data_IF_754365934521
#
_entry.id   IF_754365934521
#
_cell.length_a   1.000
_cell.length_b   1.000
_cell.length_c   1.000
_cell.angle_alpha   90.00
_cell.angle_beta   90.00
_cell.angle_gamma   90.00
#
_symmetry.space_group_name_H-M   'P 1'
#
loop_
_entity.id
_entity.type
_entity.pdbx_description
1 polymer ?
#
# COMPACT_ATOMS: atom_id res chain seq x y z
N UNK A 1 27.57 25.95 8.58
CA UNK A 1 27.02 24.57 8.45
C UNK A 1 25.42 25.54 8.00
N UNK A 2 25.17 25.33 7.18
CA UNK A 2 23.66 25.39 6.98
C UNK A 2 22.76 25.02 7.94
N UNK A 3 22.10 25.13 8.77
CA UNK A 3 21.06 24.65 9.74
C UNK A 3 20.16 23.76 8.76
N UNK A 4 20.71 22.01 8.99
CA UNK A 4 19.49 21.35 7.91
C UNK A 4 18.76 21.16 8.67
N UNK A 5 17.30 21.23 8.18
CA UNK A 5 15.93 21.30 8.70
C UNK A 5 15.82 19.79 9.52
N UNK A 6 15.07 19.97 10.41
CA UNK A 6 14.97 18.76 11.32
C UNK A 6 14.57 17.35 10.69
N UNK A 7 13.86 17.82 9.68
CA UNK A 7 12.47 16.78 8.88
C UNK A 7 13.40 16.10 7.84
N UNK A 8 14.69 16.85 7.64
CA UNK A 8 16.03 16.40 7.01
C UNK A 8 17.11 15.42 7.88
N UNK A 9 17.25 15.55 9.20
CA UNK A 9 17.59 14.55 9.72
C UNK A 9 17.04 13.51 10.04
N UNK A 10 15.59 13.89 10.81
CA UNK A 10 15.18 12.37 10.81
C UNK A 10 14.74 11.73 9.96
N UNK A 11 14.42 12.00 8.46
CA UNK A 11 14.69 11.37 6.92
C UNK A 11 15.97 10.26 7.16
N UNK A 12 17.19 10.98 7.31
CA UNK A 12 18.43 10.71 7.53
C UNK A 12 18.75 9.48 8.28
N UNK A 13 18.27 9.89 9.77
CA UNK A 13 18.16 8.91 10.84
C UNK A 13 17.02 7.52 10.27
N UNK A 14 16.37 7.66 9.72
CA UNK A 14 15.75 6.95 9.12
C UNK A 14 15.86 5.79 8.16
N UNK A 15 16.45 6.69 7.24
CA UNK A 15 17.20 5.62 5.86
C UNK A 15 18.85 4.98 7.05
N UNK A 16 19.27 5.41 7.19
CA UNK A 16 20.44 4.73 7.96
C UNK A 16 19.82 3.16 8.84
N UNK A 17 19.27 3.49 9.26
CA UNK A 17 18.45 1.99 9.66
C UNK A 17 18.25 1.05 8.58
N UNK A 18 18.65 -0.30 8.56
CA UNK A 18 18.54 -1.48 7.37
C UNK A 18 17.34 -2.24 7.49
N UNK A 19 15.90 -1.12 7.73
CA UNK A 19 14.67 -2.04 7.54
C UNK A 19 14.48 -2.59 7.06
N UNK A 20 14.98 -3.62 6.32
CA UNK A 20 14.62 -4.53 4.71
C UNK A 20 13.35 -5.13 5.54
N UNK A 21 11.95 -5.13 4.69
CA UNK A 21 10.91 -5.93 5.01
C UNK A 21 11.18 -7.33 5.62
N UNK A 22 10.66 -7.77 6.75
CA UNK A 22 10.16 -7.57 7.65
C UNK A 22 10.96 -6.43 8.89
N UNK A 23 12.15 -6.49 8.81
CA UNK A 23 12.94 -5.74 9.85
C UNK A 23 12.31 -4.08 9.81
N UNK A 24 12.17 -3.86 11.24
CA UNK A 24 11.93 -2.28 12.06
C UNK A 24 13.44 -1.65 12.33
N UNK A 25 14.60 -2.44 12.30
CA UNK A 25 16.03 -1.76 12.36
C UNK A 25 16.08 -0.75 13.79
N UNK A 26 14.85 -0.50 14.51
CA UNK A 26 14.65 0.54 15.43
C UNK A 26 14.16 1.86 14.87
N UNK A 27 13.55 1.68 13.83
CA UNK A 27 12.70 2.87 13.73
C UNK A 27 11.72 3.29 14.13
N UNK A 28 10.46 2.71 14.60
CA UNK A 28 9.98 2.59 15.39
C UNK A 28 9.41 2.73 16.91
N UNK A 29 10.96 2.42 17.20
CA UNK A 29 11.68 3.10 18.45
C UNK A 29 11.89 4.54 18.21
N UNK A 30 12.74 4.83 17.39
CA UNK A 30 13.12 6.18 17.61
C UNK A 30 11.70 7.61 17.41
N UNK A 31 10.78 6.85 16.30
CA UNK A 31 9.85 7.76 16.20
C UNK A 31 8.53 7.72 17.32
N UNK A 32 8.46 6.20 18.38
CA UNK A 32 7.64 6.20 19.07
C UNK A 32 8.67 7.20 20.47
N UNK A 33 9.55 7.17 20.84
CA UNK A 33 10.43 8.43 21.85
C UNK A 33 10.32 9.70 21.18
N UNK A 34 10.05 10.29 20.03
CA UNK A 34 9.51 11.20 19.73
C UNK A 34 7.96 11.92 19.84
N UNK A 35 7.22 10.64 19.54
CA UNK A 35 5.71 10.89 20.00
C UNK A 35 5.68 11.09 21.22
N UNK A 36 6.35 10.28 22.12
CA UNK A 36 5.97 10.14 23.63
C UNK A 36 6.95 11.84 24.48
N UNK A 37 7.63 12.14 23.62
CA UNK A 37 7.61 13.86 24.51
C UNK A 37 7.06 14.46 23.95
N UNK A 38 6.08 13.99 22.99
CA UNK A 38 4.86 14.98 22.58
C UNK A 38 3.52 15.10 23.39
N UNK A 39 3.83 13.79 24.30
CA UNK A 39 2.71 13.36 24.91
C UNK A 39 1.55 12.33 24.79
N UNK A 40 1.99 11.54 23.22
CA UNK A 40 1.29 10.10 22.99
C UNK A 40 1.28 9.24 23.77
N UNK A 41 0.50 8.50 24.03
CA UNK A 41 0.69 7.29 24.60
C UNK A 41 0.58 6.53 23.33
N UNK A 42 1.99 5.06 23.69
CA UNK A 42 2.47 4.07 22.64
C UNK A 42 2.22 2.55 23.33
N UNK A 43 1.88 2.03 22.27
CA UNK A 43 1.64 0.76 22.15
C UNK A 43 2.28 -0.19 21.15
N UNK A 44 2.69 -1.78 21.25
CA UNK A 44 3.29 -2.26 20.14
C UNK A 44 2.23 -3.43 20.06
N UNK A 45 1.99 -3.71 18.81
CA UNK A 45 1.02 -5.09 18.41
C UNK A 45 2.06 -5.65 17.71
N UNK A 46 3.40 -6.69 17.85
CA UNK A 46 4.40 -7.31 17.31
C UNK A 46 3.84 -8.50 17.07
N UNK A 47 4.00 -8.89 16.23
CA UNK A 47 3.78 -10.63 15.84
C UNK A 47 4.86 -11.09 14.79
N UNK A 48 5.09 -12.39 14.98
CA UNK A 48 5.77 -13.27 14.06
C UNK A 48 7.41 -12.17 13.75
N UNK A 49 7.90 -11.30 14.08
CA UNK A 49 9.09 -10.94 13.84
C UNK A 49 8.70 -9.40 13.47
N UNK A 50 7.43 -9.32 13.19
CA UNK A 50 7.04 -7.54 12.58
C UNK A 50 6.81 -6.74 13.71
N UNK A 51 7.34 -5.23 13.52
CA UNK A 51 7.01 -4.63 14.75
C UNK A 51 5.83 -3.78 13.80
N UNK A 52 4.53 -3.13 15.24
CA UNK A 52 3.67 -2.42 15.12
C UNK A 52 3.23 -1.49 15.98
N UNK A 53 3.48 -0.46 15.87
CA UNK A 53 3.47 0.73 16.35
C UNK A 53 2.23 1.49 16.45
N UNK A 54 1.62 1.31 17.37
CA UNK A 54 0.38 1.99 17.84
C UNK A 54 0.66 3.02 18.42
N UNK A 55 0.55 4.57 18.44
CA UNK A 55 0.92 5.99 19.00
C UNK A 55 -0.67 7.16 19.16
N UNK A 56 -1.10 7.40 20.01
CA UNK A 56 -2.43 8.39 20.07
C UNK A 56 -2.43 9.51 20.75
N UNK A 57 -2.88 10.00 20.71
CA UNK A 57 -2.89 11.75 21.80
C UNK A 57 -4.56 12.48 21.87
N UNK A 58 -4.54 13.05 23.11
CA UNK A 58 -6.26 13.76 22.55
C UNK A 58 -6.93 12.78 23.49
N UNK A 59 -8.48 12.66 23.21
CA UNK A 59 -9.63 11.84 23.67
C UNK A 59 -9.09 10.57 23.36
N UNK A 60 -9.38 9.62 24.83
CA UNK A 60 -9.27 8.00 24.76
C UNK A 60 -10.02 7.41 23.17
N UNK A 61 -9.16 6.95 22.45
CA UNK A 61 -9.88 6.52 21.12
C UNK A 61 -11.25 5.51 21.50
N UNK A 62 -11.09 4.40 22.40
CA UNK A 62 -11.92 3.50 22.57
C UNK A 62 -12.98 4.11 23.20
N UNK A 63 -13.31 5.38 23.77
CA UNK A 63 -14.82 5.80 24.70
C UNK A 63 -14.77 7.47 23.79
N UNK A 64 -14.46 7.72 22.80
CA UNK A 64 -14.40 8.71 22.17
C UNK A 64 -15.43 8.64 20.52
N UNK A 65 -15.51 7.51 20.01
CA UNK A 65 -15.53 7.19 18.31
C UNK A 65 -16.98 7.88 18.08
N UNK A 66 -18.08 8.54 18.49
CA UNK A 66 -18.74 9.21 18.29
C UNK A 66 -19.11 11.02 18.97
N UNK A 67 -18.38 11.41 19.90
CA UNK A 67 -17.86 12.47 20.45
C UNK A 67 -17.22 13.43 19.26
N UNK A 68 -15.99 12.99 19.16
CA UNK A 68 -15.33 13.95 18.47
C UNK A 68 -14.01 13.15 17.16
N UNK A 69 -13.78 14.07 16.17
CA UNK A 69 -13.04 13.29 15.19
C UNK A 69 -11.89 12.53 15.68
N UNK A 70 -11.37 11.69 15.03
CA UNK A 70 -10.24 11.00 15.31
C UNK A 70 -9.37 10.46 13.75
N UNK A 71 -8.58 10.97 13.70
CA UNK A 71 -7.48 11.55 12.46
C UNK A 71 -6.04 10.50 12.89
N UNK A 72 -5.91 9.30 12.18
CA UNK A 72 -4.61 8.82 11.69
C UNK A 72 -4.06 8.88 10.73
N UNK A 73 -2.71 9.18 11.11
CA UNK A 73 -1.70 8.88 10.23
C UNK A 73 -0.78 7.35 10.06
N UNK A 74 -0.69 6.97 8.57
CA UNK A 74 -0.38 5.34 8.97
C UNK A 74 0.96 5.07 8.00
N UNK A 75 1.37 4.41 8.02
CA UNK A 75 2.82 4.02 7.62
C UNK A 75 3.35 2.95 7.43
N UNK A 76 4.57 2.76 6.37
CA UNK A 76 5.35 1.50 7.31
C UNK A 76 7.46 2.26 7.61
N UNK A 77 7.83 1.48 7.74
CA UNK A 77 8.98 1.41 8.34
C UNK A 77 9.96 0.80 7.20
N UNK A 78 9.93 -0.62 7.30
CA UNK A 78 10.39 -1.51 6.39
C UNK A 78 10.59 -1.03 5.16
N UNK A 79 11.35 -1.92 4.33
CA UNK A 79 11.62 -1.07 2.57
C UNK A 79 11.69 -2.21 2.02
N UNK A 80 11.56 -2.31 0.65
CA UNK A 80 12.35 -3.14 -0.33
C UNK A 80 14.04 -3.52 -0.37
N UNK A 81 14.39 -4.79 -0.26
CA UNK A 81 15.97 -4.73 -0.41
C UNK A 81 16.55 -4.08 -1.77
N UNK A 82 17.41 -3.32 -1.57
CA UNK A 82 18.54 -2.35 -2.48
C UNK A 82 18.86 -2.86 -3.49
N UNK A 83 18.74 -4.41 -3.93
CA UNK A 83 19.56 -4.71 -4.75
C UNK A 83 21.01 -5.30 -4.90
N UNK A 84 22.12 -4.91 -5.41
CA UNK A 84 23.31 -5.12 -5.52
C UNK A 84 23.82 -3.36 -4.67
N UNK A 85 24.47 -3.53 -4.02
CA UNK A 85 24.87 -2.05 -3.46
C UNK A 85 25.81 -1.16 -4.65
N UNK A 86 26.82 -2.50 -5.45
CA UNK A 86 27.50 -1.96 -5.94
C UNK A 86 26.75 -0.90 -7.42
N UNK A 87 25.62 -1.39 -7.56
CA UNK A 87 24.75 -0.51 -8.87
C UNK A 87 24.01 1.10 -8.63
N UNK A 88 24.42 1.07 -7.11
CA UNK A 88 23.91 2.81 -6.63
C UNK A 88 25.46 3.32 -6.22
N UNK A 89 25.08 4.25 -7.13
CA UNK A 89 26.17 5.22 -6.62
C UNK A 89 26.45 6.30 -5.67
N UNK A 90 25.61 6.01 -4.29
CA UNK A 90 26.13 5.78 -2.68
C UNK A 90 25.23 4.89 -2.42
N UNK A 91 26.42 4.17 -1.38
CA UNK A 91 25.66 2.93 -0.34
C UNK A 91 24.22 3.57 0.05
N UNK A 92 23.36 1.94 -0.18
CA UNK A 92 21.50 2.31 -0.44
C UNK A 92 21.51 3.40 1.32
N UNK A 93 22.15 2.59 2.07
CA UNK A 93 21.47 3.21 3.81
C UNK A 93 22.94 4.10 4.21
N UNK A 94 23.29 4.71 3.48
CA UNK A 94 24.11 6.19 4.08
C UNK A 94 23.81 7.72 3.18
N UNK A 95 22.43 7.74 3.74
CA UNK A 95 21.55 8.92 2.98
C UNK A 95 22.81 10.03 2.55
N UNK A 96 22.57 10.70 1.67
CA UNK A 96 23.42 11.48 0.74
C UNK A 96 22.91 12.01 -0.14
N UNK A 97 23.14 13.73 0.05
CA UNK A 97 22.37 14.82 -1.12
C UNK A 97 23.35 14.98 -2.09
N UNK A 98 22.74 14.64 -3.15
CA UNK A 98 23.60 15.37 -4.52
C UNK A 98 22.45 16.60 -5.49
N UNK A 99 22.55 17.75 -5.79
CA UNK A 99 21.62 18.04 -6.44
C UNK A 99 20.68 18.72 -5.93
N UNK A 100 20.32 18.70 -4.66
CA UNK A 100 18.53 18.84 -4.09
C UNK A 100 18.70 17.62 -3.67
N UNK A 101 18.81 16.60 -4.19
CA UNK A 101 17.93 15.65 -3.80
C UNK A 101 18.66 14.56 -2.73
N UNK A 102 18.03 13.70 -1.47
CA UNK A 102 18.63 13.10 -0.57
C UNK A 102 18.22 11.77 -1.50
N UNK A 103 19.60 11.02 -1.24
CA UNK A 103 19.55 9.42 -1.98
C UNK A 103 19.44 8.75 -0.26
N UNK A 104 18.39 7.13 -1.14
CA UNK A 104 18.82 6.26 -0.10
C UNK A 104 17.60 5.33 -0.21
N UNK A 105 17.78 4.30 -0.06
CA UNK A 105 16.67 3.13 0.09
C UNK A 105 15.82 4.16 1.38
N UNK A 106 14.54 3.48 0.52
CA UNK A 106 13.15 4.37 1.88
C UNK A 106 13.11 5.64 1.67
N UNK A 107 13.89 6.57 0.93
CA UNK A 107 14.04 8.17 0.84
C UNK A 107 12.25 8.47 0.37
N UNK A 108 12.19 7.81 -0.88
CA UNK A 108 10.77 8.33 -1.20
C UNK A 108 9.61 7.54 -0.38
N UNK A 109 10.05 5.97 0.05
CA UNK A 109 8.90 4.89 -0.25
C UNK A 109 9.15 4.61 1.68
N UNK A 110 9.29 4.66 2.38
CA UNK A 110 7.93 5.92 2.65
C UNK A 110 8.63 6.76 3.86
N UNK A 111 10.09 6.57 4.42
CA UNK A 111 10.81 7.16 5.35
C UNK A 111 11.02 8.67 5.35
N UNK A 112 10.86 9.55 4.21
CA UNK A 112 10.68 11.00 4.16
C UNK A 112 9.47 11.53 4.80
N UNK A 113 8.14 10.31 4.52
CA UNK A 113 6.78 10.72 4.56
C UNK A 113 6.54 10.84 6.30
N UNK A 114 7.11 9.81 6.80
CA UNK A 114 6.75 9.59 8.32
C UNK A 114 7.78 10.82 9.34
N UNK A 115 9.06 10.94 8.56
CA UNK A 115 9.56 11.94 9.62
C UNK A 115 8.87 13.66 8.75
N UNK A 116 8.12 13.85 8.09
CA UNK A 116 7.16 15.07 7.71
C UNK A 116 5.59 14.93 8.58
N UNK A 117 5.43 13.69 8.81
CA UNK A 117 4.39 13.29 9.84
C UNK A 117 4.67 13.73 11.12
N UNK A 118 5.65 13.59 11.62
CA UNK A 118 6.36 13.46 13.10
C UNK A 118 6.54 15.20 13.35
N UNK A 119 6.84 16.07 12.32
CA UNK A 119 7.25 17.06 12.54
C UNK A 119 5.81 17.95 12.04
N UNK A 120 5.09 17.28 11.46
CA UNK A 120 3.60 18.02 11.45
C UNK A 120 3.01 17.92 12.77
N UNK A 121 3.02 16.61 13.04
CA UNK A 121 2.18 16.79 14.35
C UNK A 121 2.98 17.24 15.25
N UNK A 122 4.18 17.38 15.28
CA UNK A 122 4.99 18.37 16.43
C UNK A 122 4.09 20.01 16.75
N UNK A 123 4.27 20.59 15.36
CA UNK A 123 4.14 21.90 15.34
C UNK A 123 2.44 22.12 15.27
N UNK A 124 1.60 21.40 14.73
CA UNK A 124 0.12 20.94 15.20
C UNK A 124 -0.05 21.06 16.73
N UNK A 125 0.60 20.29 17.36
CA UNK A 125 0.29 20.29 19.37
C UNK A 125 1.13 21.33 19.86
N UNK A 126 2.03 22.16 19.21
CA UNK A 126 2.87 22.50 20.29
C UNK A 126 2.12 23.98 20.20
N UNK A 127 0.94 24.51 19.12
CA UNK A 127 0.13 25.27 18.77
C UNK A 127 -0.91 25.20 19.24
N UNK A 128 -1.53 23.69 19.04
CA UNK A 128 -2.93 23.30 19.78
C UNK A 128 -2.75 22.05 20.71
N UNK A 129 -2.56 22.65 22.03
CA UNK A 129 -1.84 21.19 22.69
C UNK A 129 -3.15 20.63 23.61
N UNK A 130 -4.45 21.49 23.49
CA UNK A 130 -5.37 20.66 23.97
C UNK A 130 -6.99 20.98 23.15
N UNK A 131 -6.35 20.54 21.69
CA UNK A 131 -7.29 19.78 20.51
C UNK A 131 -8.13 18.99 20.61
N UNK A 132 -9.14 19.03 20.10
CA UNK A 132 -10.18 18.34 20.34
C UNK A 132 -9.69 17.46 19.51
N UNK A 133 -10.89 15.93 19.69
CA UNK A 133 -10.54 14.77 19.07
C UNK A 133 -9.36 13.85 19.37
N UNK A 134 -9.00 13.67 18.52
CA UNK A 134 -7.85 12.33 18.49
C UNK A 134 -7.08 12.44 17.28
N UNK A 135 -5.59 12.21 17.80
CA UNK A 135 -4.72 11.94 16.83
C UNK A 135 -3.73 11.01 17.19
N UNK A 136 -3.70 10.00 15.74
CA UNK A 136 -2.78 8.78 16.01
C UNK A 136 -1.84 8.41 15.15
N UNK A 137 -1.24 7.56 15.29
CA UNK A 137 -0.35 7.01 14.31
C UNK A 137 -0.54 5.76 14.24
N UNK A 138 -0.29 4.52 12.98
CA UNK A 138 -0.22 3.55 12.89
C UNK A 138 0.64 3.17 12.48
N UNK A 139 1.95 2.45 12.62
CA UNK A 139 3.21 1.95 11.70
C UNK A 139 4.01 0.91 11.81
N UNK A 140 3.67 0.13 10.87
CA UNK A 140 4.45 -1.21 10.30
C UNK A 140 5.50 -1.47 9.83
N UNK A 141 6.34 -2.29 10.02
CA UNK A 141 7.26 -3.23 9.24
C UNK A 141 7.29 -4.35 8.49
N UNK A 142 6.22 -4.83 7.59
CA UNK A 142 5.43 -5.67 6.58
C UNK A 142 4.52 -5.29 6.17
N UNK A 143 4.43 -3.71 5.89
CA UNK A 143 3.76 -2.95 4.08
C UNK A 143 4.55 -3.82 3.02
N UNK A 144 5.66 -4.22 3.09
CA UNK A 144 6.50 -4.29 1.71
C UNK A 144 7.16 -5.77 1.43
N UNK A 145 6.17 -6.46 2.63
CA UNK A 145 6.64 -7.82 2.40
C UNK A 145 5.22 -9.03 2.12
N UNK A 146 5.27 -9.47 3.12
CA UNK A 146 3.53 -10.35 3.21
C UNK A 146 2.43 -9.94 3.66
N UNK A 147 2.49 -8.91 4.49
CA UNK A 147 1.37 -7.57 4.47
C UNK A 147 0.48 -8.23 5.66
N UNK A 148 0.77 -9.65 6.32
CA UNK A 148 0.03 -10.38 6.98
C UNK A 148 0.16 -10.15 9.17
N UNK A 149 1.29 -9.70 8.94
CA UNK A 149 1.22 -9.47 10.66
C UNK A 149 2.06 -8.18 10.94
N UNK A 150 1.52 -7.13 9.86
CA UNK A 150 1.56 -5.34 9.55
C UNK A 150 0.24 -4.59 10.01
N UNK A 151 -0.02 -4.15 9.50
CA UNK A 151 -1.20 -3.35 9.53
C UNK A 151 -2.17 -3.97 9.44
N UNK A 152 -2.82 -5.14 8.58
CA UNK A 152 -3.83 -6.01 9.11
C UNK A 152 -4.09 -6.19 10.52
N UNK A 153 -3.06 -7.37 11.23
CA UNK A 153 -2.69 -7.46 12.37
C UNK A 153 -3.36 -6.57 13.57
N UNK A 154 -2.57 -5.54 13.37
CA UNK A 154 -2.77 -3.95 14.33
C UNK A 154 -4.53 -3.68 14.36
N UNK A 155 -4.78 -3.55 13.48
CA UNK A 155 -6.21 -3.14 13.20
C UNK A 155 -6.90 -4.46 13.68
N UNK A 156 -6.98 -5.50 13.84
CA UNK A 156 -8.14 -6.91 13.72
C UNK A 156 -7.64 -6.24 15.73
N UNK A 157 -6.34 -5.77 16.22
CA UNK A 157 -6.46 -5.39 17.85
C UNK A 157 -7.06 -4.52 18.58
N UNK A 158 -7.18 -3.06 17.49
CA UNK A 158 -7.80 -2.39 17.79
C UNK A 158 -9.35 -1.81 17.48
N UNK A 159 -9.81 -2.96 16.37
CA UNK A 159 -11.09 -2.93 16.01
C UNK A 159 -11.97 -3.83 17.60
N UNK A 160 -11.32 -4.87 17.86
CA UNK A 160 -11.50 -5.28 18.93
C UNK A 160 -11.81 -4.76 20.42
N UNK A 161 -11.03 -3.64 20.12
CA UNK A 161 -11.45 -2.71 21.50
C UNK A 161 -12.27 -1.89 21.00
N UNK A 162 -13.30 -1.71 19.70
CA UNK A 162 -13.97 -0.87 19.21
C UNK A 162 -13.19 0.90 19.08
N UNK A 163 -11.81 0.60 18.51
CA UNK A 163 -11.24 1.89 18.10
C UNK A 163 -11.25 1.94 16.65
N UNK A 164 -11.81 3.22 16.09
CA UNK A 164 -11.76 3.08 14.62
C UNK A 164 -11.63 4.98 14.24
N UNK A 165 -10.73 4.86 13.87
CA UNK A 165 -10.42 5.88 13.36
C UNK A 165 -11.41 6.72 12.29
N UNK A 166 -11.56 8.25 11.97
CA UNK A 166 -12.41 8.98 11.02
C UNK A 166 -12.15 8.90 10.10
N UNK A 167 -10.53 9.17 10.29
CA UNK A 167 -10.45 9.76 8.84
C UNK A 167 -8.67 8.88 9.01
N UNK A 168 -7.91 8.92 7.74
CA UNK A 168 -6.40 8.20 7.52
C UNK A 168 -5.85 8.78 6.78
N UNK A 169 -4.39 9.69 6.87
CA UNK A 169 -3.60 9.92 5.67
C UNK A 169 -2.48 8.52 5.50
N UNK A 170 -2.26 8.10 4.98
CA UNK A 170 -1.48 7.09 4.47
C UNK A 170 -0.37 7.79 3.27
N UNK A 171 1.05 7.80 4.42
CA UNK A 171 2.19 8.98 3.61
C UNK A 171 2.83 8.02 2.38
N UNK A 172 2.47 6.86 1.58
CA UNK A 172 2.89 6.59 0.34
C UNK A 172 2.87 7.63 -0.63
N UNK A 173 3.75 7.31 -1.35
CA UNK A 173 4.33 8.11 -2.65
C UNK A 173 3.56 8.22 -3.20
N UNK A 174 2.50 9.39 -3.48
CA UNK A 174 1.02 9.19 -4.49
C UNK A 174 1.58 10.03 -5.47
N UNK A 175 2.63 11.53 -5.29
CA UNK A 175 2.80 12.78 -6.27
C UNK A 175 3.52 11.82 -7.37
N UNK A 176 3.10 12.47 -8.38
CA UNK A 176 3.73 12.05 -9.99
C UNK A 176 5.31 12.83 -10.66
N UNK A 177 4.47 14.49 -10.21
CA UNK A 177 5.65 15.48 -10.78
C UNK A 177 6.13 16.50 -10.00
N UNK A 178 5.25 16.67 -9.52
CA UNK A 178 5.33 18.26 -8.28
C UNK A 178 4.51 17.35 -6.94
N UNK A 179 4.83 17.81 -6.02
CA UNK A 179 4.70 17.32 -4.58
C UNK A 179 2.57 17.77 -4.32
N UNK A 180 2.26 16.66 -4.52
CA UNK A 180 0.74 17.23 -4.11
C UNK A 180 0.21 17.03 -5.67
N UNK A 181 0.62 16.97 -6.72
CA UNK A 181 -0.09 16.77 -8.24
C UNK A 181 -1.66 15.71 -7.98
N UNK A 182 -1.02 14.66 -7.26
CA UNK A 182 -1.81 13.54 -7.29
C UNK A 182 -2.00 12.90 -5.79
N UNK A 183 -3.06 12.76 -5.45
CA UNK A 183 -3.60 11.91 -4.25
C UNK A 183 -4.53 10.63 -4.51
N UNK A 184 -4.01 9.67 -4.08
CA UNK A 184 -4.71 8.30 -4.34
C UNK A 184 -6.40 8.24 -2.98
N UNK A 185 -7.27 8.25 -3.50
CA UNK A 185 -8.24 8.22 -2.94
C UNK A 185 -8.83 7.09 -2.92
N UNK A 186 -8.49 6.00 -3.34
CA UNK A 186 -8.51 4.69 -3.89
C UNK A 186 -7.65 3.98 -4.23
N UNK A 187 -7.18 2.74 -4.09
CA UNK A 187 -6.95 1.29 -5.12
C UNK A 187 -7.92 0.31 -5.49
N UNK A 188 -7.42 0.19 -6.59
CA UNK A 188 -7.94 -1.59 -7.64
C UNK A 188 -7.32 -2.64 -6.68
N UNK A 189 -8.42 -3.61 -6.10
CA UNK A 189 -8.16 -4.88 -5.98
C UNK A 189 -7.46 -5.76 -6.82
N UNK A 190 -6.58 -6.42 -5.97
CA UNK A 190 -5.46 -7.35 -6.51
C UNK A 190 -6.27 -8.99 -6.53
N UNK A 191 -6.22 -9.86 -6.95
CA UNK A 191 -6.23 -11.11 -6.79
C UNK A 191 -5.63 -11.82 -7.66
N UNK A 192 -4.84 -12.63 -7.00
CA UNK A 192 -3.92 -14.09 -7.62
C UNK A 192 -5.08 -15.54 -8.22
N UNK A 193 -4.81 -15.52 -9.20
CA UNK A 193 -5.33 -17.39 -9.13
C UNK A 193 -3.85 -17.82 -9.86
N UNK A 194 -3.82 -19.55 -8.99
CA UNK A 194 -2.93 -20.76 -10.26
C UNK A 194 -4.23 -21.25 -10.55
N UNK A 195 -4.50 -21.73 -12.09
CA UNK A 195 -5.25 -22.79 -12.59
C UNK A 195 -4.38 -24.24 -12.91
N UNK A 196 -4.18 -25.39 -12.15
CA UNK A 196 -3.51 -26.82 -12.93
C UNK A 196 -4.72 -27.42 -13.85
N UNK A 197 -4.20 -27.47 -15.06
CA UNK A 197 -5.23 -28.28 -15.74
C UNK A 197 -4.21 -29.62 -16.10
N UNK A 198 -5.01 -31.04 -15.63
CA UNK A 198 -4.91 -32.10 -15.88
C UNK A 198 -4.29 -32.84 -17.24
N UNK A 199 -3.37 -33.92 -17.54
CA UNK A 199 -3.49 -34.38 -18.98
C UNK A 199 -3.16 -35.52 -18.76
N UNK A 200 -2.83 -36.39 -19.71
CA UNK A 200 -2.19 -38.06 -19.39
C UNK A 200 -1.30 -37.59 -20.67
N UNK A 201 0.27 -37.75 -19.49
CA UNK A 201 1.31 -37.68 -20.20
C UNK A 201 1.25 -39.24 -21.25
N UNK A 202 2.18 -38.94 -22.45
CA UNK A 202 2.84 -40.31 -23.11
C UNK A 202 3.73 -39.60 -24.23
N UNK A 203 3.56 -40.67 -25.14
CA UNK A 203 4.54 -40.66 -26.84
C UNK A 203 3.71 -39.77 -27.58
N UNK A 204 4.04 -38.31 -27.80
CA UNK A 204 3.22 -37.79 -29.15
C UNK A 204 2.79 -38.48 -30.64
N UNK A 205 3.43 -39.73 -30.74
CA UNK A 205 3.07 -40.77 -31.74
C UNK A 205 1.52 -41.34 -31.61
N UNK A 206 1.26 -41.25 -30.51
CA UNK A 206 0.05 -41.90 -29.95
C UNK A 206 -0.84 -41.14 -29.30
N UNK A 207 -1.94 -40.11 -29.96
CA UNK A 207 -2.24 -39.18 -29.95
C UNK A 207 -3.89 -39.86 -28.79
N UNK A 208 -4.26 -40.91 -29.24
CA UNK A 208 -5.38 -41.68 -28.85
C UNK A 208 -4.78 -42.36 -27.34
N UNK A 209 -3.75 -42.41 -27.12
CA UNK A 209 -3.16 -42.46 -25.70
C UNK A 209 -2.79 -41.36 -24.44
N UNK A 210 -3.27 -40.63 -24.88
CA UNK A 210 -2.44 -38.79 -23.98
C UNK A 210 -3.67 -38.04 -24.32
N UNK A 211 -4.00 -37.04 -23.08
CA UNK A 211 -4.57 -36.25 -23.14
C UNK A 211 -3.49 -34.89 -23.04
N UNK A 212 -3.74 -33.82 -24.02
CA UNK A 212 -2.75 -32.75 -23.93
C UNK A 212 -3.03 -31.87 -23.16
N UNK A 213 -2.52 -31.33 -22.25
CA UNK A 213 -2.86 -30.12 -21.27
C UNK A 213 -2.96 -29.24 -21.67
N UNK A 214 -1.59 -28.66 -22.73
CA UNK A 214 -1.36 -27.64 -23.35
C UNK A 214 -2.73 -27.23 -24.83
N UNK A 215 -3.15 -28.25 -25.53
CA UNK A 215 -4.54 -28.03 -26.03
C UNK A 215 -5.86 -28.02 -25.63
N UNK A 216 -5.71 -28.69 -24.27
CA UNK A 216 -6.86 -28.54 -23.56
C UNK A 216 -6.77 -26.97 -22.89
N UNK A 217 -6.04 -26.53 -22.90
CA UNK A 217 -5.94 -25.25 -21.83
C UNK A 217 -5.79 -23.73 -22.94
N UNK A 218 -5.34 -24.19 -24.39
CA UNK A 218 -5.05 -22.75 -25.13
C UNK A 218 -7.11 -22.14 -25.21
N UNK A 219 -7.42 -22.81 -25.74
CA UNK A 219 -8.98 -22.04 -25.86
C UNK A 219 -9.56 -21.70 -24.75
N UNK A 220 -9.13 -22.05 -23.27
CA UNK A 220 -9.65 -21.57 -22.20
C UNK A 220 -8.94 -19.86 -21.84
N UNK A 221 -7.69 -20.36 -21.56
CA UNK A 221 -6.62 -19.03 -22.20
C UNK A 221 -6.96 -17.97 -22.91
N UNK A 222 -6.97 -18.05 -24.26
CA UNK A 222 -7.15 -17.42 -25.06
C UNK A 222 -8.89 -16.87 -25.00
N UNK A 223 -10.01 -17.31 -24.33
CA UNK A 223 -11.06 -16.77 -23.32
C UNK A 223 -10.57 -16.04 -22.29
N UNK A 224 -10.17 -16.27 -21.22
CA UNK A 224 -9.76 -15.48 -20.40
C UNK A 224 -8.78 -14.34 -20.65
N UNK A 225 -7.74 -14.05 -21.45
CA UNK A 225 -7.24 -13.14 -22.28
C UNK A 225 -8.36 -12.23 -22.61
N UNK A 226 -9.51 -12.28 -23.88
CA UNK A 226 -10.27 -11.65 -24.25
C UNK A 226 -11.27 -11.00 -23.17
N UNK A 227 -11.64 -11.65 -22.23
CA UNK A 227 -12.78 -11.46 -21.80
C UNK A 227 -12.96 -9.77 -20.90
N UNK A 228 -13.46 -9.17 -21.53
CA UNK A 228 -14.43 -7.64 -20.81
C UNK A 228 -15.24 -8.29 -19.50
N UNK A 229 -13.78 -7.46 -18.38
CA UNK A 229 -14.86 -7.99 -17.32
C UNK A 229 -15.87 -6.88 -16.74
N UNK A 230 -15.69 -5.60 -17.04
CA UNK A 230 -16.34 -4.34 -16.80
C UNK A 230 -15.80 -3.06 -17.74
N UNK A 231 -16.59 -2.10 -17.55
CA UNK A 231 -16.32 -0.52 -18.36
C UNK A 231 -15.63 0.29 -17.65
N UNK A 232 -15.46 -0.24 -16.34
CA UNK A 232 -14.68 1.00 -15.36
C UNK A 232 -15.93 1.44 -14.74
N UNK A 233 -15.69 2.71 -14.01
CA UNK A 233 -16.70 3.91 -13.63
C UNK A 233 -16.35 5.04 -13.50
N UNK A 234 -16.94 5.43 -12.83
CA UNK A 234 -16.38 7.66 -12.36
C UNK A 234 -15.05 7.62 -11.79
N UNK A 235 -14.55 6.46 -11.08
CA UNK A 235 -13.16 6.43 -10.41
C UNK A 235 -11.75 5.08 -10.65
N UNK A 236 -12.59 4.64 -11.29
CA UNK A 236 -12.16 3.30 -11.62
C UNK A 236 -11.37 2.71 -13.52
N UNK A 237 -10.59 2.80 -13.96
CA UNK A 237 -10.80 2.36 -15.14
C UNK A 237 -11.06 1.14 -15.27
N UNK A 238 -11.37 0.31 -16.41
CA UNK A 238 -12.22 -0.96 -16.73
C UNK A 238 -11.27 -2.24 -15.47
N UNK A 239 -11.51 -3.21 -14.72
CA UNK A 239 -10.70 -4.49 -14.51
C UNK A 239 -10.36 -4.98 -15.70
N UNK A 240 -8.82 -5.52 -15.60
CA UNK A 240 -7.79 -6.29 -16.22
C UNK A 240 -6.92 -7.46 -15.71
N UNK A 241 -7.44 -8.48 -16.61
CA UNK A 241 -6.80 -9.56 -16.07
C UNK A 241 -5.14 -10.05 -17.38
N UNK A 242 -4.53 -10.60 -16.16
CA UNK A 242 -3.30 -10.79 -16.85
C UNK A 242 -2.64 -12.04 -16.44
N UNK A 243 -2.29 -13.01 -17.67
CA UNK A 243 -1.60 -14.48 -17.55
C UNK A 243 -0.13 -13.75 -17.12
N UNK A 244 0.87 -13.87 -15.99
CA UNK A 244 1.76 -13.82 -15.91
C UNK A 244 2.98 -14.77 -15.77
N UNK A 245 2.25 -16.01 -15.60
CA UNK A 245 3.09 -17.49 -16.17
C UNK A 245 2.32 -18.60 -16.66
N UNK A 246 3.42 -19.77 -17.26
CA UNK A 246 2.49 -20.84 -17.95
C UNK A 246 3.88 -21.75 -17.51
N UNK A 247 3.30 -22.60 -17.05
CA UNK A 247 4.68 -23.91 -17.22
C UNK A 247 3.48 -24.92 -17.25
N UNK A 248 4.61 -26.22 -18.51
CA UNK A 248 3.88 -27.02 -19.09
C UNK A 248 5.82 -27.60 -19.78
N UNK A 249 5.19 -28.97 -19.75
CA UNK A 249 6.16 -29.88 -20.74
C UNK A 249 7.48 -30.19 -20.11
N UNK A 250 8.07 -31.63 -20.64
CA UNK A 250 9.48 -32.13 -20.11
C UNK A 250 10.63 -31.29 -20.46
N UNK A 251 10.87 -31.01 -21.59
CA UNK A 251 11.55 -30.34 -22.57
C UNK A 251 12.09 -31.33 -23.54
N UNK A 252 11.14 -32.20 -23.71
CA UNK A 252 11.53 -33.09 -24.51
C UNK A 252 10.53 -33.23 -25.84
N UNK A 253 10.75 -33.42 -27.05
CA UNK A 253 10.03 -32.81 -28.06
C UNK A 253 9.07 -34.09 -28.30
N UNK A 254 8.85 -35.29 -28.02
CA UNK A 254 8.26 -36.60 -28.64
C UNK A 254 7.40 -37.14 -27.27
N UNK A 255 7.42 -35.80 -26.27
CA UNK A 255 6.67 -36.55 -24.76
C UNK A 255 5.24 -35.21 -24.61
N UNK A 256 3.96 -35.91 -24.49
CA UNK A 256 2.84 -35.16 -24.70
C UNK A 256 3.20 -34.68 -22.54
N UNK A 257 2.95 -33.08 -22.44
CA UNK A 257 2.76 -33.27 -20.84
C UNK A 257 1.60 -33.85 -19.94
N UNK A 258 1.67 -34.41 -18.19
CA UNK A 258 0.53 -34.35 -17.90
C UNK A 258 0.06 -33.35 -17.15
N UNK A 259 0.43 -32.27 -17.21
CA UNK A 259 0.02 -30.92 -16.28
C UNK A 259 0.46 -29.82 -17.24
N UNK A 260 -0.04 -28.84 -17.01
CA UNK A 260 0.08 -27.27 -17.01
C UNK A 260 -0.42 -26.60 -15.93
N UNK A 261 0.63 -25.45 -15.62
CA UNK A 261 0.07 -24.34 -14.68
C UNK A 261 -0.08 -23.01 -15.71
N UNK A 262 -1.20 -22.43 -14.90
CA UNK A 262 -0.66 -20.72 -15.14
C UNK A 262 -1.34 -20.00 -13.90
N UNK A 263 -0.49 -19.33 -14.06
CA UNK A 263 -0.56 -18.08 -13.09
C UNK A 263 -0.89 -16.84 -13.83
N UNK A 264 -1.81 -16.20 -13.08
CA UNK A 264 -2.38 -14.78 -13.78
C UNK A 264 -3.05 -13.95 -12.64
N UNK A 265 -3.03 -12.45 -12.37
CA UNK A 265 -3.68 -11.56 -11.64
C UNK A 265 -5.02 -10.72 -12.00
N UNK A 266 -5.71 -10.48 -11.57
CA UNK A 266 -6.72 -9.49 -11.93
C UNK A 266 -7.01 -8.03 -11.06
N UNK A 267 -6.71 -7.04 -11.70
CA UNK A 267 -6.52 -6.05 -11.27
C UNK A 267 -8.42 -5.74 -11.21
N UNK A 268 -9.06 -4.95 -10.05
CA UNK A 268 -10.42 -5.00 -10.04
C UNK A 268 -11.12 -3.87 -9.26
N UNK A 269 -11.70 -2.88 -10.11
CA UNK A 269 -12.61 -2.39 -9.57
C UNK A 269 -14.03 -2.66 -8.59
N UNK A 270 -14.53 -1.52 -7.96
CA UNK A 270 -15.59 -1.92 -7.20
C UNK A 270 -16.70 -2.44 -7.99
N UNK A 271 -16.70 -2.53 -9.35
CA UNK A 271 -18.14 -3.30 -9.89
C UNK A 271 -18.41 -4.52 -9.37
N UNK A 272 -17.03 -5.13 -9.30
CA UNK A 272 -17.12 -6.59 -8.76
C UNK A 272 -16.30 -6.74 -7.27
N UNK A 273 -17.22 -8.00 -6.74
CA UNK A 273 -16.41 -8.70 -5.64
C UNK A 273 -15.29 -9.96 -6.13
N UNK A 274 -14.31 -10.40 -5.03
CA UNK A 274 -13.47 -11.34 -5.24
C UNK A 274 -13.99 -12.38 -5.45
N UNK A 275 -14.94 -12.66 -4.68
CA UNK A 275 -16.01 -13.96 -4.57
C UNK A 275 -16.51 -14.22 -6.19
N UNK A 276 -17.63 -13.03 -7.22
CA UNK A 276 -17.74 -13.14 -8.38
C UNK A 276 -16.55 -13.38 -9.28
N UNK A 277 -15.34 -12.52 -9.02
CA UNK A 277 -14.27 -13.00 -10.37
C UNK A 277 -14.21 -14.11 -9.83
N UNK A 278 -13.73 -14.79 -9.10
CA UNK A 278 -13.50 -16.19 -9.00
C UNK A 278 -14.14 -17.66 -9.73
N UNK A 279 -16.08 -16.85 -9.14
CA UNK A 279 -16.64 -18.15 -10.11
C UNK A 279 -16.66 -17.63 -11.21
N UNK A 280 -16.35 -16.73 -11.95
CA UNK A 280 -16.41 -16.19 -13.31
C UNK A 280 -15.27 -16.40 -14.26
N UNK A 281 -14.28 -16.21 -13.67
CA UNK A 281 -13.03 -17.37 -14.27
C UNK A 281 -13.19 -18.42 -14.36
N UNK A 282 -13.60 -19.41 -13.05
CA UNK A 282 -13.88 -20.54 -12.63
C UNK A 282 -14.92 -21.02 -14.01
N UNK A 283 -15.65 -20.48 -14.02
CA UNK A 283 -17.16 -20.74 -15.52
C UNK A 283 -16.11 -20.73 -16.68
N UNK A 284 -15.25 -19.42 -16.91
CA UNK A 284 -14.70 -19.48 -18.09
C UNK A 284 -14.19 -20.99 -18.54
N UNK A 285 -13.27 -21.13 -17.09
CA UNK A 285 -12.25 -22.34 -17.75
C UNK A 285 -13.06 -23.73 -17.88
N UNK A 286 -14.03 -23.73 -17.01
CA UNK A 286 -14.70 -24.92 -17.06
C UNK A 286 -15.44 -24.93 -18.13
N UNK A 287 -15.65 -24.55 -19.42
CA UNK A 287 -16.34 -23.94 -20.23
C UNK A 287 -15.12 -25.58 -21.29
N UNK A 288 -14.21 -24.77 -21.12
CA UNK A 288 -12.97 -25.58 -22.15
C UNK A 288 -12.52 -26.87 -21.26
N UNK A 289 -12.13 -26.88 -20.32
CA UNK A 289 -11.71 -27.74 -19.13
C UNK A 289 -12.33 -28.50 -17.79
N UNK A 290 -12.91 -29.28 -18.17
CA UNK A 290 -13.52 -29.71 -16.77
C UNK A 290 -12.64 -30.22 -16.26
N UNK A 291 -11.97 -30.72 -15.75
CA UNK A 291 -10.50 -31.22 -14.99
C UNK A 291 -9.71 -30.17 -14.71
N UNK A 292 -10.25 -29.18 -14.06
CA UNK A 292 -9.15 -27.79 -13.65
C UNK A 292 -9.11 -27.46 -11.91
N UNK A 293 -8.15 -27.25 -11.21
CA UNK A 293 -8.10 -26.73 -9.90
C UNK A 293 -7.41 -25.22 -9.93
N UNK A 294 -7.94 -24.98 -8.89
CA UNK A 294 -7.59 -23.84 -8.51
C UNK A 294 -7.38 -23.32 -7.16
N UNK A 295 -6.16 -22.36 -7.04
CA UNK A 295 -5.66 -21.88 -5.95
C UNK A 295 -5.51 -20.16 -5.80
N UNK A 296 -6.43 -19.65 -4.99
CA UNK A 296 -6.73 -18.24 -4.99
C UNK A 296 -6.09 -17.59 -3.75
N UNK A 297 -5.24 -16.05 -4.11
CA UNK A 297 -5.08 -15.52 -3.10
C UNK A 297 -5.29 -13.74 -3.32
N UNK A 298 -6.24 -13.49 -2.86
CA UNK A 298 -6.73 -12.26 -2.40
C UNK A 298 -5.47 -10.95 -1.61
N UNK A 299 -4.80 -10.18 -2.63
CA UNK A 299 -3.79 -9.75 -1.78
C UNK A 299 -4.78 -8.17 -1.26
N UNK A 300 -5.76 -7.96 -1.59
CA UNK A 300 -6.51 -6.81 -1.04
C UNK A 300 -8.05 -6.45 -1.82
N UNK A 301 -8.73 -6.28 -1.16
CA UNK A 301 -10.05 -5.64 -2.07
C UNK A 301 -9.94 -4.45 -2.46
N UNK A 302 -10.94 -3.86 -3.40
CA UNK A 302 -10.56 -2.22 -4.02
C UNK A 302 -11.09 -1.99 -2.79
N UNK A 303 -11.12 -0.48 -2.31
CA UNK A 303 -10.97 0.92 -1.38
C UNK A 303 -11.42 1.95 -2.18
N UNK A 304 -12.43 2.63 -2.09
CA UNK A 304 -12.57 4.47 -2.06
C UNK A 304 -13.12 4.90 -1.47
N UNK A 305 -12.80 6.19 -1.34
CA UNK A 305 -12.73 7.61 -0.42
C UNK A 305 -13.79 8.66 -1.10
N UNK A 306 -14.64 8.85 -1.47
CA UNK A 306 -16.07 9.31 -1.98
C UNK A 306 -15.40 10.73 -1.97
N UNK A 307 -15.64 11.41 -2.82
CA UNK A 307 -15.92 13.14 -2.40
C UNK A 307 -16.21 13.54 -0.58
N UNK A 308 -15.39 13.77 -0.05
CA UNK A 308 -15.94 14.07 1.69
C UNK A 308 -14.73 14.79 2.46
N UNK A 309 -14.95 15.04 3.72
CA UNK A 309 -14.21 15.71 4.45
C UNK A 309 -12.62 16.07 4.27
N UNK A 310 -12.11 14.70 4.49
CA UNK A 310 -10.85 14.20 4.45
C UNK A 310 -9.98 14.44 2.38
N UNK A 311 -11.03 13.89 2.11
CA UNK A 311 -10.30 14.50 0.26
C UNK A 311 -10.80 16.86 0.19
N UNK A 312 -11.20 17.35 0.72
CA UNK A 312 -11.47 18.31 0.47
C UNK A 312 -10.12 19.00 1.54
N UNK A 313 -10.19 18.60 2.47
CA UNK A 313 -9.30 18.73 3.68
C UNK A 313 -7.76 18.73 2.40
N UNK A 314 -7.41 17.81 2.54
CA UNK A 314 -6.20 17.48 1.87
C UNK A 314 -5.93 18.50 0.31
N UNK A 315 -6.79 18.41 -0.33
CA UNK A 315 -6.88 19.42 -1.52
C UNK A 315 -7.18 20.70 -1.45
N UNK A 316 -7.64 21.16 -0.15
CA UNK A 316 -7.08 22.54 -0.01
C UNK A 316 -5.25 22.76 1.21
N UNK A 317 -5.27 21.85 1.62
CA UNK A 317 -4.14 21.47 2.38
C UNK A 317 -2.88 21.84 1.20
N UNK A 318 -3.18 21.24 -0.01
CA UNK A 318 -2.36 20.72 -1.36
C UNK A 318 -2.39 22.63 -1.80
N UNK A 319 -3.43 22.80 -2.23
CA UNK A 319 -3.50 23.93 -3.17
C UNK A 319 -2.99 25.26 -2.23
N UNK A 320 -3.24 25.41 -0.68
CA UNK A 320 -2.45 26.64 0.22
C UNK A 320 -0.90 26.45 0.11
N UNK A 321 -0.03 25.23 -0.15
CA UNK A 321 1.38 25.14 -0.13
C UNK A 321 1.80 25.17 -1.55
N UNK A 322 0.91 24.64 -2.39
CA UNK A 322 1.42 24.36 -3.77
C UNK A 322 1.29 25.01 -4.67
N UNK A 323 -0.23 25.89 -4.83
CA UNK A 323 -0.62 26.01 -5.79
C UNK A 323 -1.41 24.80 -6.51
N UNK A 324 -1.75 23.57 -6.51
CA UNK A 324 -1.80 23.20 -7.25
C UNK A 324 -3.57 22.62 -7.41
N UNK A 325 -3.81 21.98 -8.02
CA UNK A 325 -5.25 21.48 -7.38
C UNK A 325 -4.88 19.97 -7.98
N UNK A 326 -5.04 19.32 -6.44
CA UNK A 326 -4.44 17.70 -6.45
C UNK A 326 -5.63 16.87 -7.58
N UNK A 327 -5.19 16.07 -8.34
CA UNK A 327 -6.13 15.13 -9.02
C UNK A 327 -6.49 14.15 -8.19
N UNK A 328 -7.61 13.67 -7.72
CA UNK A 328 -8.20 12.64 -6.63
C UNK A 328 -7.95 10.46 -7.64
N UNK A 329 -7.13 10.04 -7.48
CA UNK A 329 -6.63 9.24 -8.59
C UNK A 329 -6.60 7.80 -7.92
N UNK A 330 -7.29 6.72 -8.37
CA UNK A 330 -7.55 5.43 -7.96
C UNK A 330 -6.20 4.48 -9.01
N UNK A 331 -5.24 5.05 -9.54
CA UNK A 331 -4.36 4.30 -9.91
C UNK A 331 -3.50 3.91 -9.19
N UNK A 332 -2.17 2.98 -9.86
CA UNK A 332 -1.01 2.28 -8.85
C UNK A 332 -1.49 1.01 -8.61
N UNK A 333 -0.04 0.78 -7.60
CA UNK A 333 -0.02 -0.27 -6.94
C UNK A 333 -1.22 -0.59 -6.02
N UNK A 334 -0.41 -1.50 -4.76
CA UNK A 334 -1.75 -1.37 -3.31
C UNK A 334 -1.06 -1.19 -2.40
N UNK A 335 -1.46 -0.39 -1.32
CA UNK A 335 -1.02 -0.11 0.13
C UNK A 335 -2.19 -0.54 1.07
N UNK A 336 -1.67 -0.16 2.65
CA UNK A 336 -1.87 -0.65 4.19
C UNK A 336 -3.34 -0.15 3.78
N UNK A 337 -3.96 1.30 3.05
CA UNK A 337 -5.15 1.78 2.56
C UNK A 337 -6.40 0.33 2.49
N UNK A 338 -6.12 -0.64 1.46
CA UNK A 338 -6.84 -1.62 1.52
C UNK A 338 -7.31 -2.65 2.89
N UNK A 339 -6.75 -2.27 3.77
CA UNK A 339 -6.79 -2.98 5.18
C UNK A 339 -7.37 -1.98 6.17
N UNK A 340 -6.40 -0.67 5.97
CA UNK A 340 -7.11 0.63 6.86
C UNK A 340 -8.63 0.86 6.30
N UNK A 341 -9.38 0.78 5.19
CA UNK A 341 -10.52 1.56 4.73
C UNK A 341 -11.44 0.57 5.35
N UNK A 342 -11.75 -0.95 4.98
CA UNK A 342 -12.71 -1.45 5.28
C UNK A 342 -12.66 -1.97 6.86
N UNK A 343 -11.93 -1.54 7.53
CA UNK A 343 -11.26 -1.48 9.35
C UNK A 343 -11.59 -2.66 9.77
N UNK A 344 -12.97 -2.98 9.52
CA UNK A 344 -13.41 -4.57 10.30
C UNK A 344 -13.46 -5.74 9.40
N UNK A 345 -12.88 -5.52 8.39
CA UNK A 345 -13.26 -6.45 7.10
C UNK A 345 -14.72 -6.77 6.91
N UNK A 346 -15.77 -6.08 7.60
CA UNK A 346 -17.00 -6.32 7.24
C UNK A 346 -17.82 -5.21 6.41
N UNK A 347 -17.13 -4.32 5.44
CA UNK A 347 -17.06 -3.28 4.85
C UNK A 347 -18.39 -2.30 5.33
N UNK A 348 -18.68 -2.58 6.63
CA UNK A 348 -19.65 -1.60 7.28
C UNK A 348 -19.06 -0.45 7.99
N UNK A 349 -18.01 -0.77 9.02
CA UNK A 349 -17.14 -0.18 9.31
C UNK A 349 -16.15 0.40 8.24
N UNK A 350 -16.18 2.24 7.78
CA UNK A 350 -15.67 2.30 6.88
C UNK A 350 -15.13 3.66 7.09
N UNK A 351 -13.84 3.15 6.81
CA UNK A 351 -12.40 4.92 6.94
C UNK A 351 -12.49 5.30 6.05
N UNK A 352 -12.53 6.79 6.17
CA UNK A 352 -12.29 7.73 5.29
C UNK A 352 -10.50 7.23 4.61
N UNK A 353 -9.92 6.98 3.87
CA UNK A 353 -8.86 6.73 3.46
C UNK A 353 -8.17 7.58 2.30
N UNK A 354 -7.27 8.81 2.65
CA UNK A 354 -6.46 8.76 1.19
C UNK A 354 -4.76 8.33 1.33
N UNK A 355 -4.15 8.42 0.47
CA UNK A 355 -2.66 8.62 0.40
C UNK A 355 -2.17 9.60 -0.25
N UNK A 356 -1.10 10.44 0.32
CA UNK A 356 -0.45 11.53 0.11
C UNK A 356 0.67 11.44 1.12
N UNK A 357 2.21 11.72 -0.12
CA UNK A 357 3.36 11.09 0.13
C UNK A 357 3.95 12.31 -0.90
N UNK A 358 5.15 11.60 -0.85
CA UNK A 358 6.81 12.24 -2.06
C UNK A 358 6.63 11.41 -3.22
N UNK A 359 7.09 12.08 -4.25
CA UNK A 359 6.84 11.90 -5.95
C UNK A 359 7.75 10.49 -5.93
N UNK A 360 6.60 9.54 -6.89
CA UNK A 360 7.32 8.22 -6.94
C UNK A 360 7.87 7.65 -7.56
N UNK A 361 8.49 8.77 -8.37
CA UNK A 361 9.27 8.26 -9.62
C UNK A 361 10.32 7.56 -9.56
N UNK A 362 10.94 7.45 -8.31
CA UNK A 362 12.12 6.75 -7.83
C UNK A 362 12.07 5.03 -6.74
N UNK A 363 10.73 5.24 -6.53
CA UNK A 363 10.42 4.02 -5.89
C UNK A 363 10.97 2.72 -6.01
N UNK A 364 11.50 1.74 -5.34
CA UNK A 364 11.83 0.79 -5.51
C UNK A 364 12.87 0.29 -6.59
N UNK A 365 13.48 1.23 -7.23
CA UNK A 365 14.71 1.64 -8.01
C UNK A 365 16.05 1.68 -7.25
N UNK A 366 17.11 1.96 -7.64
CA UNK A 366 18.50 2.15 -8.06
C UNK A 366 18.20 3.71 -7.43
N UNK A 367 19.47 4.07 -6.92
CA UNK A 367 19.31 5.32 -6.57
C UNK A 367 17.83 6.14 -6.16
N UNK A 368 16.90 5.37 -5.92
CA UNK A 368 15.96 6.18 -4.89
C UNK A 368 16.22 7.47 -4.08
N UNK A 369 15.59 8.18 -4.17
CA UNK A 369 15.63 9.62 -3.81
C UNK A 369 14.48 10.40 -3.45
N UNK A 370 14.50 11.48 -2.86
CA UNK A 370 13.31 12.86 -2.47
C UNK A 370 14.20 14.05 -2.62
N UNK A 371 13.33 14.93 -3.20
CA UNK A 371 13.70 16.27 -3.46
C UNK A 371 13.36 16.79 -1.70
N UNK A 372 14.87 17.77 -1.59
CA UNK A 372 15.03 17.91 -0.14
C UNK A 372 13.92 19.29 0.23
N UNK A 373 13.81 20.22 -0.68
CA UNK A 373 13.15 21.08 -0.97
C UNK A 373 11.48 20.68 -1.01
N UNK A 374 11.10 19.49 -1.13
CA UNK A 374 9.61 18.92 -0.53
C UNK A 374 9.00 18.59 0.75
N UNK A 375 10.20 17.62 1.38
CA UNK A 375 10.22 17.72 2.84
C UNK A 375 9.81 18.77 3.69
N UNK A 376 9.73 19.97 3.70
CA UNK A 376 8.59 20.86 4.97
C UNK A 376 7.60 21.26 4.12
N UNK A 377 7.32 21.65 2.61
CA UNK A 377 5.68 21.75 2.71
C UNK A 377 5.26 20.47 2.60
N UNK A 378 5.49 18.95 2.62
CA UNK A 378 5.08 17.96 2.97
C UNK A 378 4.59 17.99 4.16
N UNK A 379 5.47 18.41 5.39
CA UNK A 379 5.23 18.57 6.77
C UNK A 379 3.98 19.76 7.20
N UNK A 380 3.85 20.79 6.10
CA UNK A 380 2.52 21.71 5.91
C UNK A 380 1.26 20.98 5.61
N UNK A 381 1.85 20.46 4.54
CA UNK A 381 0.30 19.92 3.98
C UNK A 381 -0.32 19.07 5.18
N UNK A 382 0.83 18.15 5.79
CA UNK A 382 -0.07 17.19 6.70
C UNK A 382 -0.68 17.94 7.76
N UNK A 383 0.08 18.97 8.85
CA UNK A 383 -0.39 19.62 9.56
C UNK A 383 -1.63 20.67 9.36
N UNK A 384 -1.99 21.18 8.00
CA UNK A 384 -3.05 21.83 7.75
C UNK A 384 -4.50 21.07 7.45
N UNK A 385 -3.93 19.58 6.99
CA UNK A 385 -4.79 18.56 7.14
C UNK A 385 -5.20 18.51 8.38
N UNK A 386 -4.73 18.69 9.59
CA UNK A 386 -4.72 18.06 10.40
C UNK A 386 -5.28 19.04 11.81
N UNK A 387 -4.95 20.51 11.16
CA UNK A 387 -6.03 21.98 11.60
C UNK A 387 -7.21 21.96 10.82
N UNK A 388 -7.74 21.32 9.79
CA UNK A 388 -8.97 21.72 8.96
C UNK A 388 -9.50 20.25 9.32
N UNK A 389 -9.44 19.49 9.85
CA UNK A 389 -10.21 18.18 10.32
C UNK A 389 -10.47 17.73 11.98
N UNK A 390 -9.65 18.51 12.54
CA UNK A 390 -9.77 18.53 14.39
C UNK A 390 -10.14 20.14 14.79
N UNK A 391 -9.95 20.92 14.21
CA UNK A 391 -10.21 22.32 14.92
C UNK A 391 -11.37 22.79 14.14
N UNK A 392 -12.29 22.60 14.23
CA UNK A 392 -13.87 23.04 13.88
C UNK A 392 -14.40 23.97 14.48
#
# INVERSE_FOLDING_TARGET
>A
MENESSILELTKALIRRVSVTPEDAGCQELIGDMLRALGFTTEQFNAHGVHNLWAWRGLDPASSADIAPHLMFAGHTDVVPSGPPENWQSPPFEPTIRDGLLYGRGAADMKSSLAAMIYAVTAFVEENPDHPGTISFLITSDEEGEAIHGTRHAITQLAQRGIKPDFCVVGEPSSSHHLGDVVRCGRRGSLNGLVTIKGVQGHVAYPEMVTNPIHTAAPALDALAREIWDDGNAYYPPSSLQISNIQSGTGATNVVPGELKAWFNIRFNTEHSDAELRQRIEEIIHQHVLDATFVWQLSGPPFLTETGALTQAVQEAIRQETSLDAELSTSGGTSDGRFISPWDGSGQAKVEVVELGSINATIHKVDECVRVDDLEPLARIYRNIAESLLII
#
